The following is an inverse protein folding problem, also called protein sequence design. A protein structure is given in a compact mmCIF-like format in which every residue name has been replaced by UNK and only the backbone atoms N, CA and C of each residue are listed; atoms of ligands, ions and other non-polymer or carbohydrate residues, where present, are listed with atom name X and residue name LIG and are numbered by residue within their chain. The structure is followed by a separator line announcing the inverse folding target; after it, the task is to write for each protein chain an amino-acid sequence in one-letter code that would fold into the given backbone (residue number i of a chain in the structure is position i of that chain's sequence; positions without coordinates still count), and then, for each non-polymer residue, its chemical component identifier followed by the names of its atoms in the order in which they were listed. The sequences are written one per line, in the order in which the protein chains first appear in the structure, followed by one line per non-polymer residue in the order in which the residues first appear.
data_IF_863116082901
#
_entry.id   IF_863116082901
#
_cell.length_a   1.000
_cell.length_b   1.000
_cell.length_c   1.000
_cell.angle_alpha   90.00
_cell.angle_beta   90.00
_cell.angle_gamma   90.00
#
_symmetry.space_group_name_H-M   'P 1'
#
loop_
_entity.id
_entity.type
_entity.pdbx_description
1 polymer ?
#
# COMPACT_ATOMS: atom_id res chain seq x y z
N UNK A 1 17.51 -26.76 2.04
CA UNK A 1 18.15 -26.91 0.91
C UNK A 1 17.08 -25.75 -0.11
N UNK A 2 15.89 -26.28 -0.11
CA UNK A 2 15.37 -25.69 -1.12
C UNK A 2 14.73 -24.02 -1.02
N UNK A 3 15.02 -23.76 0.75
CA UNK A 3 14.41 -22.70 0.63
C UNK A 3 15.78 -21.82 0.72
N UNK A 4 16.96 -22.26 0.21
CA UNK A 4 18.12 -21.08 0.31
C UNK A 4 18.16 -21.50 -1.00
N UNK A 5 18.12 -22.35 -1.58
CA UNK A 5 17.82 -22.10 -3.45
C UNK A 5 16.97 -20.86 -3.84
N UNK A 6 15.61 -20.70 -3.18
CA UNK A 6 14.34 -19.70 -3.67
C UNK A 6 15.45 -18.59 -2.76
N UNK A 7 16.30 -18.65 -2.19
CA UNK A 7 16.70 -17.05 -1.62
C UNK A 7 17.65 -16.62 -2.41
N UNK A 8 18.43 -17.37 -3.16
CA UNK A 8 18.97 -17.22 -4.71
C UNK A 8 18.97 -16.47 -4.91
N UNK A 9 18.21 -17.39 -5.65
CA UNK A 9 16.82 -17.33 -6.98
C UNK A 9 16.52 -15.50 -6.36
N UNK A 10 15.83 -15.08 -5.43
CA UNK A 10 15.20 -13.98 -5.74
C UNK A 10 16.69 -12.75 -5.22
N UNK A 11 17.69 -13.13 -4.67
CA UNK A 11 18.74 -12.14 -4.52
C UNK A 11 19.31 -11.96 -6.04
N UNK A 12 19.51 -12.91 -6.94
CA UNK A 12 19.83 -12.87 -8.32
C UNK A 12 18.69 -11.73 -9.36
N UNK A 13 17.57 -12.07 -8.95
CA UNK A 13 16.54 -11.36 -9.73
C UNK A 13 16.53 -9.91 -9.36
N UNK A 14 16.65 -9.65 -7.98
CA UNK A 14 16.86 -8.20 -7.74
C UNK A 14 17.94 -7.56 -8.14
N UNK A 15 19.00 -8.72 -7.59
CA UNK A 15 20.46 -7.86 -8.53
C UNK A 15 20.33 -7.51 -10.02
N UNK A 16 19.58 -8.59 -10.69
CA UNK A 16 19.52 -7.97 -12.19
C UNK A 16 18.41 -7.04 -11.99
N UNK A 17 17.61 -7.09 -11.74
CA UNK A 17 16.23 -6.00 -11.82
C UNK A 17 16.99 -4.45 -11.14
N UNK A 18 17.70 -4.34 -10.18
CA UNK A 18 18.46 -3.50 -9.74
C UNK A 18 19.23 -2.63 -10.28
N UNK A 19 20.13 -3.67 -11.41
CA UNK A 19 20.90 -3.04 -12.55
C UNK A 19 19.98 -2.73 -13.48
N UNK A 20 18.83 -3.12 -14.10
CA UNK A 20 18.32 -2.93 -15.55
C UNK A 20 17.92 -1.30 -14.65
N UNK A 21 17.55 -0.99 -13.73
CA UNK A 21 16.73 0.22 -12.83
C UNK A 21 17.65 1.03 -13.19
N UNK A 22 18.72 1.05 -12.58
CA UNK A 22 19.78 1.74 -12.95
C UNK A 22 20.48 2.26 -13.56
N UNK A 23 19.99 1.23 -14.59
CA UNK A 23 20.52 2.08 -16.23
C UNK A 23 19.75 3.01 -16.85
N UNK A 24 18.28 2.91 -16.01
CA UNK A 24 17.71 3.81 -16.49
C UNK A 24 17.20 4.80 -15.77
N UNK A 25 18.09 5.34 -14.21
CA UNK A 25 18.22 6.13 -13.75
C UNK A 25 19.22 7.18 -14.59
N UNK A 26 20.03 7.21 -15.70
CA UNK A 26 20.79 8.25 -16.32
C UNK A 26 21.70 8.78 -15.15
N UNK A 27 22.01 10.32 -15.49
CA UNK A 27 22.22 11.08 -14.29
C UNK A 27 21.57 11.88 -13.49
N UNK A 28 20.49 11.38 -12.85
CA UNK A 28 19.59 12.23 -12.08
C UNK A 28 20.48 12.90 -10.95
N UNK A 29 21.67 12.63 -10.70
CA UNK A 29 22.27 13.78 -9.96
C UNK A 29 22.86 14.72 -10.38
N UNK A 30 22.93 14.71 -11.61
CA UNK A 30 23.36 15.61 -12.93
C UNK A 30 21.98 16.42 -13.14
N UNK A 31 20.86 15.67 -13.17
CA UNK A 31 19.62 16.14 -13.47
C UNK A 31 19.16 17.29 -12.24
N UNK A 32 19.29 17.06 -11.31
CA UNK A 32 18.88 17.45 -9.95
C UNK A 32 19.77 18.37 -9.79
N UNK A 33 21.46 18.52 -9.67
CA UNK A 33 21.98 19.38 -9.75
C UNK A 33 21.93 20.83 -10.72
N UNK A 34 21.73 20.50 -12.13
CA UNK A 34 21.49 21.20 -13.20
C UNK A 34 19.58 21.68 -12.61
N UNK A 35 18.53 21.19 -11.92
CA UNK A 35 17.33 21.63 -11.67
C UNK A 35 16.35 21.34 -12.84
N UNK A 36 16.81 20.08 -13.61
CA UNK A 36 15.85 19.75 -14.30
C UNK A 36 15.09 18.70 -13.59
N UNK A 37 14.80 18.28 -12.89
CA UNK A 37 14.70 17.26 -11.92
C UNK A 37 14.45 18.03 -10.13
N UNK A 38 13.59 17.89 -9.73
CA UNK A 38 13.39 18.22 -8.52
C UNK A 38 13.02 17.70 -7.61
N UNK A 39 13.09 17.18 -5.85
CA UNK A 39 13.09 16.51 -5.14
C UNK A 39 12.01 17.07 -4.55
N UNK A 40 10.79 16.42 -4.67
CA UNK A 40 9.21 17.23 -3.93
C UNK A 40 9.43 17.28 -2.13
N UNK A 41 10.42 16.13 -1.95
CA UNK A 41 10.01 15.61 -0.11
C UNK A 41 11.97 17.18 0.20
N UNK A 42 12.77 17.36 -0.79
CA UNK A 42 14.17 17.53 0.10
C UNK A 42 13.66 19.25 -0.43
N UNK A 43 12.72 19.91 -0.99
CA UNK A 43 12.74 21.00 -1.66
C UNK A 43 12.80 22.21 -0.44
N UNK A 44 13.90 23.06 -0.34
CA UNK A 44 13.81 23.96 1.07
C UNK A 44 12.73 24.80 0.73
N UNK A 45 12.16 25.21 -0.11
CA UNK A 45 11.09 26.21 -0.51
C UNK A 45 10.42 26.21 -1.39
N UNK A 46 9.05 26.76 -1.27
CA UNK A 46 7.55 26.53 -2.24
C UNK A 46 8.46 26.94 -3.61
N UNK A 47 9.61 28.11 -3.80
CA UNK A 47 9.98 28.54 -4.99
C UNK A 47 10.95 27.81 -6.03
N UNK A 48 10.96 26.22 -5.10
CA UNK A 48 12.01 25.34 -6.14
C UNK A 48 10.68 24.67 -6.40
N UNK A 49 9.84 24.70 -6.58
CA UNK A 49 9.03 23.78 -6.78
C UNK A 49 8.46 24.68 -8.22
N UNK A 50 8.31 25.68 -8.10
CA UNK A 50 8.07 26.46 -9.55
C UNK A 50 8.04 26.03 -10.93
N UNK A 51 9.40 25.71 -11.13
CA UNK A 51 9.72 25.38 -12.55
C UNK A 51 9.16 23.60 -13.15
N UNK A 52 8.58 23.04 -11.93
CA UNK A 52 8.17 22.28 -12.55
C UNK A 52 6.32 21.93 -12.82
N UNK A 53 6.01 23.66 -12.54
CA UNK A 53 4.53 24.00 -12.66
C UNK A 53 4.53 25.00 -13.61
N UNK A 54 5.48 25.13 -14.30
CA UNK A 54 5.44 26.18 -15.51
C UNK A 54 3.97 25.79 -17.11
N UNK A 55 4.10 24.38 -16.79
CA UNK A 55 2.93 23.30 -18.23
C UNK A 55 1.42 23.41 -17.12
N UNK A 56 1.23 23.44 -15.78
CA UNK A 56 -0.07 23.48 -15.03
C UNK A 56 -0.72 24.70 -14.24
N UNK A 57 0.13 26.24 -14.49
CA UNK A 57 -0.10 27.12 -13.53
C UNK A 57 -1.19 27.86 -14.90
N UNK A 58 -2.19 28.73 -14.94
CA UNK A 58 -2.78 29.56 -16.71
C UNK A 58 -1.37 30.43 -16.40
N UNK A 59 -1.11 31.34 -15.00
CA UNK A 59 0.10 32.42 -14.26
C UNK A 59 0.65 32.18 -13.51
N UNK A 60 1.43 33.23 -12.85
CA UNK A 60 2.64 32.86 -12.29
C UNK A 60 1.92 32.97 -10.86
N UNK A 61 0.83 33.52 -10.62
CA UNK A 61 -0.04 33.51 -9.36
C UNK A 61 -0.38 32.38 -9.03
N UNK A 62 -0.71 31.81 -10.12
CA UNK A 62 -1.28 30.36 -9.60
C UNK A 62 -0.39 29.42 -9.47
N UNK A 63 0.53 29.69 -10.35
CA UNK A 63 1.95 28.43 -10.18
C UNK A 63 2.52 28.87 -8.52
N UNK A 64 2.74 29.79 -7.85
CA UNK A 64 2.99 30.15 -6.64
C UNK A 64 2.15 29.89 -6.04
N UNK A 65 0.81 30.01 -5.41
CA UNK A 65 -0.13 29.46 -4.77
C UNK A 65 -0.42 27.95 -4.85
N UNK A 66 -0.03 27.36 -6.13
CA UNK A 66 -0.09 25.76 -6.00
C UNK A 66 1.28 25.31 -5.66
N UNK A 67 2.43 25.49 -5.50
CA UNK A 67 4.04 25.59 -5.48
C UNK A 67 3.93 25.55 -3.57
N UNK A 68 3.15 26.35 -2.85
CA UNK A 68 3.26 27.47 -1.61
C UNK A 68 2.41 25.67 -0.87
N UNK A 69 1.00 25.71 -2.02
CA UNK A 69 0.10 24.62 -0.92
C UNK A 69 0.76 23.31 -1.34
N UNK A 70 1.65 22.77 -1.88
CA UNK A 70 2.42 21.37 -1.86
C UNK A 70 3.71 21.51 -0.97
N UNK A 71 3.99 22.77 -0.89
CA UNK A 71 5.30 23.00 0.07
C UNK A 71 5.09 22.84 1.88
N UNK A 72 3.50 23.46 1.86
CA UNK A 72 2.88 23.81 3.01
C UNK A 72 2.32 21.96 3.43
N UNK A 73 1.84 21.19 2.42
CA UNK A 73 1.23 20.03 2.98
C UNK A 73 2.56 19.11 3.03
N UNK A 74 3.51 19.24 2.64
CA UNK A 74 5.04 18.22 2.72
C UNK A 74 5.85 18.58 3.76
N UNK A 75 5.82 19.62 4.40
CA UNK A 75 6.15 20.32 5.75
C UNK A 75 5.32 20.75 6.83
N UNK A 76 3.77 20.48 7.00
CA UNK A 76 2.85 20.34 7.84
C UNK A 76 3.46 19.46 8.85
N UNK A 77 3.65 19.51 10.18
CA UNK A 77 4.05 18.18 10.91
C UNK A 77 2.75 17.38 11.15
N UNK A 78 2.58 16.45 10.85
CA UNK A 78 1.32 14.95 10.59
C UNK A 78 1.37 14.66 11.71
N UNK A 79 0.01 14.96 12.74
CA UNK A 79 -0.22 14.55 13.74
C UNK A 79 -1.54 13.19 13.48
N UNK A 80 -0.76 11.99 13.96
CA UNK A 80 -1.74 10.81 14.38
C UNK A 80 -2.25 10.38 12.93
N UNK A 81 -1.59 10.62 11.74
CA UNK A 81 -2.00 9.78 10.32
C UNK A 81 -1.43 10.02 9.17
N UNK A 82 -0.02 10.22 9.26
CA UNK A 82 1.16 10.63 8.22
C UNK A 82 0.66 11.49 7.10
N UNK A 83 1.20 12.28 6.56
CA UNK A 83 2.70 12.38 6.31
C UNK A 83 3.27 13.72 5.96
N UNK A 84 4.43 14.21 6.67
CA UNK A 84 5.26 15.36 5.93
C UNK A 84 5.77 14.66 4.99
N UNK A 85 5.80 13.99 4.39
CA UNK A 85 6.39 13.34 2.80
C UNK A 85 5.92 12.65 2.36
N UNK A 86 5.79 12.79 0.77
CA UNK A 86 4.98 12.01 0.08
C UNK A 86 5.94 10.45 -0.07
N UNK A 87 5.00 9.42 -0.05
CA UNK A 87 5.27 7.93 -0.30
C UNK A 87 5.55 8.40 -2.03
N UNK A 88 5.42 8.57 -2.97
CA UNK A 88 4.97 9.00 -4.05
C UNK A 88 4.30 10.25 -4.93
N UNK A 89 4.41 10.47 -6.33
CA UNK A 89 4.43 11.37 -7.51
C UNK A 89 2.45 11.94 -7.04
N UNK A 90 1.87 10.49 -7.37
CA UNK A 90 0.46 10.36 -6.82
C UNK A 90 -0.11 10.99 -5.70
N UNK A 91 0.69 10.89 -4.69
CA UNK A 91 0.03 11.58 -3.36
C UNK A 91 0.13 12.85 -3.82
N UNK A 92 0.44 13.76 -4.61
CA UNK A 92 -0.40 15.09 -5.00
C UNK A 92 -1.73 15.25 -5.51
N UNK A 93 -2.20 14.33 -5.96
CA UNK A 93 -3.44 14.04 -6.41
C UNK A 93 -4.65 14.12 -5.30
N UNK A 94 -4.00 14.04 -3.43
CA UNK A 94 -4.56 13.99 -2.55
C UNK A 94 -4.96 15.27 -2.29
N UNK A 95 -3.78 16.22 -2.30
CA UNK A 95 -4.20 17.62 -1.85
C UNK A 95 -5.15 18.03 -2.19
N UNK A 96 -6.20 18.68 -1.43
CA UNK A 96 -7.27 19.53 -1.46
C UNK A 96 -6.84 20.96 -0.72
N UNK A 97 -7.68 21.89 -1.96
CA UNK A 97 -7.62 23.46 -0.95
C UNK A 97 -9.28 23.23 -1.30
N UNK A 98 -9.92 24.60 -0.37
CA UNK A 98 -11.14 24.91 0.12
C UNK A 98 -11.69 25.77 -1.17
N UNK A 99 -12.71 25.47 -2.01
CA UNK A 99 -13.43 26.15 -2.94
C UNK A 99 -13.87 27.81 -2.49
N UNK A 100 -14.15 28.22 -1.46
CA UNK A 100 -14.45 29.50 -0.59
C UNK A 100 -12.84 30.47 -0.86
N UNK A 101 -11.91 29.56 -0.83
CA UNK A 101 -10.47 30.58 -0.79
C UNK A 101 -10.46 30.67 -2.03
N UNK A 102 -10.13 29.39 -3.50
CA UNK A 102 -10.14 29.97 -4.69
C UNK A 102 -10.76 30.81 -5.13
N UNK A 103 -11.87 30.97 -4.97
CA UNK A 103 -13.13 32.00 -5.12
C UNK A 103 -12.48 33.40 -4.61
N UNK A 104 -12.08 33.55 -3.67
CA UNK A 104 -11.63 35.00 -3.24
C UNK A 104 -10.52 35.25 -4.11
N UNK A 105 -9.66 34.31 -4.79
CA UNK A 105 -9.01 34.72 -5.65
C UNK A 105 -8.84 34.95 -7.02
N UNK A 106 -8.80 36.64 -7.44
CA UNK A 106 -9.29 36.54 -9.02
C UNK A 106 -8.34 36.18 -9.93
N UNK A 107 -6.94 35.52 -9.38
CA UNK A 107 -6.10 35.39 -10.75
C UNK A 107 -5.53 33.99 -10.55
N UNK A 108 -6.50 33.06 -9.83
CA UNK A 108 -6.13 31.08 -9.94
C UNK A 108 -7.27 30.86 -11.10
N UNK A 109 -6.41 31.12 -12.35
CA UNK A 109 -7.67 30.85 -13.13
C UNK A 109 -8.87 29.42 -13.79
N UNK A 110 -7.11 28.40 -13.78
CA UNK A 110 -7.51 27.43 -13.66
C UNK A 110 -8.40 26.17 -12.89
N UNK A 111 -8.01 27.21 -11.22
CA UNK A 111 -8.54 26.07 -10.23
C UNK A 111 -10.03 26.99 -9.81
N UNK A 112 -10.27 28.31 -10.86
CA UNK A 112 -11.80 29.04 -10.28
C UNK A 112 -12.35 28.34 -11.23
N UNK A 113 -12.15 28.24 -12.49
CA UNK A 113 -12.97 27.34 -13.71
C UNK A 113 -13.31 26.08 -13.16
N UNK A 114 -12.57 25.18 -12.38
CA UNK A 114 -12.83 23.52 -11.99
C UNK A 114 -13.86 23.98 -10.82
N UNK A 115 -13.79 24.91 -9.55
CA UNK A 115 -14.39 25.36 -8.86
C UNK A 115 -15.72 25.91 -9.22
N UNK A 116 -16.36 26.52 -10.37
CA UNK A 116 -17.50 27.09 -10.76
C UNK A 116 -17.67 25.28 -11.72
N UNK A 117 -16.80 24.42 -12.63
CA UNK A 117 -17.69 23.65 -12.99
C UNK A 117 -18.30 22.57 -12.04
N UNK A 118 -17.61 22.59 -10.93
CA UNK A 118 -18.03 21.35 -9.60
C UNK A 118 -19.51 21.98 -8.95
N UNK A 119 -20.11 23.46 -8.95
CA UNK A 119 -21.04 23.78 -8.49
C UNK A 119 -22.02 23.55 -9.81
N UNK A 120 -21.66 24.17 -11.04
CA UNK A 120 -22.48 23.74 -11.56
C UNK A 120 -23.27 22.11 -11.96
N UNK A 121 -22.41 21.53 -11.55
CA UNK A 121 -22.23 19.80 -11.93
C UNK A 121 -23.64 19.41 -10.27
N UNK A 122 -23.89 20.49 -9.57
CA UNK A 122 -25.39 20.03 -8.94
C UNK A 122 -24.87 19.17 -7.36
N UNK A 123 -23.31 19.61 -6.88
CA UNK A 123 -22.88 19.06 -5.31
C UNK A 123 -23.04 20.85 -4.57
N UNK A 124 -24.15 21.22 -5.03
CA UNK A 124 -23.97 22.82 -4.24
C UNK A 124 -24.62 22.46 -2.64
N UNK A 125 -24.52 21.30 -1.92
CA UNK A 125 -24.62 20.77 -0.97
C UNK A 125 -24.40 20.99 0.44
N UNK A 126 -22.84 21.08 0.30
CA UNK A 126 -21.32 21.82 0.58
C UNK A 126 -21.33 22.84 0.47
N UNK A 127 -21.79 23.94 1.04
CA UNK A 127 -21.85 25.16 1.31
C UNK A 127 -20.29 25.50 1.86
N UNK A 128 -19.29 26.66 1.68
CA UNK A 128 -17.80 27.08 2.05
C UNK A 128 -16.81 25.95 2.87
N UNK A 129 -17.40 24.48 3.33
CA UNK A 129 -16.36 23.57 3.24
C UNK A 129 -16.12 22.74 2.11
N UNK A 130 -16.55 23.01 0.87
CA UNK A 130 -16.38 22.17 -0.41
C UNK A 130 -15.06 22.21 -0.85
N UNK A 131 -14.19 20.89 -0.98
CA UNK A 131 -13.27 21.19 -1.38
C UNK A 131 -12.79 20.76 -2.89
N UNK A 132 -11.87 20.92 -3.43
CA UNK A 132 -11.35 20.33 -4.79
C UNK A 132 -9.72 20.01 -4.82
N UNK A 133 -9.50 18.68 -5.77
CA UNK A 133 -8.20 18.39 -5.89
C UNK A 133 -7.47 19.89 -6.92
N UNK A 134 -6.66 20.11 -5.59
CA UNK A 134 -5.41 21.13 -6.54
C UNK A 134 -4.44 20.00 -7.76
N UNK A 135 -4.01 19.56 -7.59
CA UNK A 135 -3.68 19.03 -9.16
C UNK A 135 -5.15 18.13 -9.50
N UNK A 136 -4.79 18.38 -11.05
CA UNK A 136 -5.82 17.15 -12.23
C UNK A 136 -4.60 15.48 -11.67
N UNK A 137 -5.53 15.15 -12.21
CA UNK A 137 -4.65 13.50 -12.73
C UNK A 137 -3.36 13.77 -13.68
N UNK A 138 -3.75 14.30 -14.63
CA UNK A 138 -3.02 15.23 -15.85
C UNK A 138 -1.97 16.00 -15.55
N UNK A 139 -2.23 17.18 -14.45
CA UNK A 139 -1.37 17.37 -14.29
C UNK A 139 -0.45 17.16 -13.20
N UNK A 140 -0.81 16.17 -12.47
CA UNK A 140 -0.17 14.94 -11.64
C UNK A 140 1.46 14.86 -12.76
N UNK A 141 0.97 13.92 -13.65
CA UNK A 141 1.31 13.50 -14.49
C UNK A 141 2.66 14.24 -15.31
N UNK A 142 2.22 15.52 -15.86
CA UNK A 142 3.05 16.71 -16.15
C UNK A 142 3.92 16.75 -14.93
N UNK A 143 3.89 17.40 -13.78
CA UNK A 143 4.43 17.44 -12.68
C UNK A 143 5.62 15.91 -12.48
N UNK A 144 4.73 14.61 -12.49
CA UNK A 144 5.64 13.64 -12.05
C UNK A 144 6.48 12.94 -12.96
N UNK A 145 6.64 13.92 -14.33
CA UNK A 145 7.58 13.90 -15.25
C UNK A 145 9.11 14.17 -15.31
N UNK A 146 9.06 15.04 -13.89
CA UNK A 146 10.02 16.01 -13.96
C UNK A 146 10.46 15.84 -12.12
N UNK A 147 9.45 15.35 -11.58
CA UNK A 147 9.77 15.31 -10.52
C UNK A 147 10.16 13.84 -9.32
N UNK A 148 11.18 13.74 -8.72
CA UNK A 148 11.61 12.66 -8.05
C UNK A 148 10.71 12.81 -6.28
N UNK A 149 10.54 11.76 -5.46
CA UNK A 149 10.47 11.73 -4.34
C UNK A 149 11.51 11.48 -3.18
N UNK A 150 12.37 10.66 -3.81
CA UNK A 150 13.56 10.10 -3.52
C UNK A 150 14.62 9.74 -4.13
N UNK A 151 15.54 9.68 -3.66
CA UNK A 151 16.94 9.78 -4.02
C UNK A 151 17.20 7.80 -4.04
N UNK A 152 18.16 7.24 -5.61
CA UNK A 152 18.61 6.45 -6.00
C UNK A 152 19.23 5.73 -3.93
N UNK A 153 20.35 6.01 -3.77
CA UNK A 153 20.92 5.95 -2.43
C UNK A 153 20.05 5.21 -1.29
N UNK A 154 18.81 6.24 -1.14
CA UNK A 154 17.46 5.96 -0.01
C UNK A 154 16.74 4.27 -0.77
N UNK A 155 16.04 4.52 -2.22
CA UNK A 155 16.25 3.12 -2.64
C UNK A 155 16.68 1.73 -2.43
N UNK A 156 18.20 1.98 -2.30
CA UNK A 156 19.11 0.99 -2.37
C UNK A 156 19.03 0.10 -0.84
N UNK A 157 18.82 1.36 0.11
CA UNK A 157 18.55 1.21 1.32
C UNK A 157 17.15 0.18 1.68
N UNK A 158 15.82 0.84 1.23
CA UNK A 158 14.96 0.27 1.23
C UNK A 158 14.37 -0.89 0.45
N UNK A 159 15.26 -1.07 -0.51
CA UNK A 159 15.04 -2.37 -0.94
C UNK A 159 15.81 -3.61 0.04
N UNK A 160 17.34 -3.52 0.13
CA UNK A 160 18.41 -4.23 1.13
C UNK A 160 17.52 -4.22 2.36
N UNK A 161 16.73 -3.60 2.62
CA UNK A 161 15.76 -3.75 4.30
C UNK A 161 15.13 -4.44 3.98
N UNK A 162 14.06 -4.62 3.57
CA UNK A 162 12.84 -5.25 2.66
C UNK A 162 13.24 -6.24 2.28
N UNK A 163 14.36 -6.60 1.82
CA UNK A 163 14.60 -8.14 1.28
C UNK A 163 15.16 -9.00 2.36
N UNK A 164 16.02 -8.19 3.59
CA UNK A 164 16.23 -8.59 4.32
C UNK A 164 15.27 -8.81 5.69
N UNK A 165 14.02 -8.30 5.79
CA UNK A 165 13.12 -8.52 6.32
C UNK A 165 12.33 -9.31 5.98
N UNK A 166 11.88 -9.57 4.80
CA UNK A 166 11.44 -10.70 3.81
C UNK A 166 11.82 -12.07 4.03
N UNK A 167 13.14 -12.06 3.71
CA UNK A 167 13.97 -13.32 4.08
C UNK A 167 14.28 -13.83 5.23
N UNK A 168 14.49 -12.73 6.19
CA UNK A 168 14.36 -13.02 7.74
C UNK A 168 13.11 -13.86 8.09
N UNK A 169 12.18 -13.02 8.02
CA UNK A 169 10.86 -13.77 7.96
C UNK A 169 10.44 -15.49 7.76
N UNK A 170 10.95 -15.71 6.27
CA UNK A 170 10.65 -16.85 5.99
C UNK A 170 11.92 -17.69 6.44
N UNK A 171 12.70 -17.55 7.34
CA UNK A 171 14.01 -18.72 7.76
C UNK A 171 14.14 -18.04 8.87
N UNK A 172 13.64 -17.11 9.59
CA UNK A 172 12.42 -17.48 10.81
C UNK A 172 11.45 -18.68 11.22
N UNK A 173 10.44 -18.71 10.26
CA UNK A 173 9.40 -19.59 10.34
C UNK A 173 10.33 -20.87 9.98
N UNK A 174 10.81 -21.39 9.13
CA UNK A 174 11.19 -22.53 8.72
C UNK A 174 11.97 -23.19 9.92
N UNK A 175 13.01 -21.88 10.62
CA UNK A 175 14.00 -23.00 12.15
C UNK A 175 12.79 -23.14 12.84
N UNK A 176 11.83 -22.04 13.14
CA UNK A 176 10.93 -21.85 14.26
C UNK A 176 10.24 -23.91 13.91
N UNK A 177 9.47 -23.95 12.58
CA UNK A 177 9.26 -25.29 12.70
C UNK A 177 10.26 -26.54 12.47
N UNK A 178 11.37 -26.16 11.92
CA UNK A 178 12.57 -27.56 12.42
C UNK A 178 12.81 -27.52 13.62
N UNK A 179 12.87 -26.94 14.62
CA UNK A 179 13.23 -26.97 15.72
C UNK A 179 12.19 -27.14 16.56
N UNK A 180 10.39 -27.81 16.10
CA UNK A 180 9.36 -27.96 16.68
C UNK A 180 9.55 -29.59 16.56
N UNK A 181 10.61 -30.12 15.51
CA UNK A 181 10.46 -31.37 14.74
C UNK A 181 8.36 -31.39 14.32
N UNK A 182 8.03 -30.44 14.06
CA UNK A 182 6.90 -30.55 13.26
C UNK A 182 7.72 -31.81 11.95
N UNK A 183 6.78 -33.03 11.91
CA UNK A 183 6.33 -33.14 10.77
C UNK A 183 6.14 -32.33 9.39
N UNK A 184 6.37 -31.70 8.84
CA UNK A 184 5.93 -30.99 7.67
C UNK A 184 6.32 -31.44 6.71
N UNK A 185 5.66 -31.04 5.73
CA UNK A 185 6.27 -31.30 4.33
C UNK A 185 6.70 -30.31 4.02
N UNK A 186 8.30 -30.72 3.61
CA UNK A 186 9.68 -30.37 3.16
C UNK A 186 9.21 -29.94 2.18
N UNK A 187 7.94 -29.41 0.98
CA UNK A 187 8.28 -28.61 0.00
C UNK A 187 7.12 -27.56 0.17
N UNK A 188 6.23 -27.61 0.92
CA UNK A 188 5.28 -26.41 0.99
C UNK A 188 5.86 -25.02 1.14
N UNK A 189 6.64 -25.18 2.63
CA UNK A 189 7.23 -23.57 2.69
C UNK A 189 8.46 -23.08 1.79
N UNK A 190 9.12 -24.15 0.91
CA UNK A 190 10.10 -23.63 0.01
C UNK A 190 8.78 -23.45 -1.11
N UNK A 191 7.73 -23.74 -1.72
CA UNK A 191 7.49 -23.33 -3.01
C UNK A 191 6.17 -22.45 -2.30
N UNK A 192 5.58 -22.08 -0.78
CA UNK A 192 5.34 -20.70 -0.92
C UNK A 192 6.07 -19.33 -0.64
N UNK A 193 7.61 -19.87 -0.11
CA UNK A 193 8.72 -18.77 -0.23
C UNK A 193 8.41 -18.43 -2.03
N UNK A 194 8.87 -19.78 -2.88
CA UNK A 194 9.01 -19.05 -4.30
C UNK A 194 8.04 -18.44 -4.82
N UNK A 195 6.98 -18.36 -4.25
CA UNK A 195 5.47 -18.06 -5.21
C UNK A 195 5.77 -16.66 -4.02
N UNK A 196 6.20 -15.92 -3.28
CA UNK A 196 5.77 -14.85 -2.61
C UNK A 196 7.16 -14.41 -3.03
N UNK A 197 8.33 -14.69 -3.68
CA UNK A 197 9.90 -14.37 -4.42
C UNK A 197 9.25 -14.04 -5.37
N UNK A 198 8.49 -14.29 -6.36
CA UNK A 198 7.82 -13.71 -7.36
C UNK A 198 7.49 -12.76 -7.12
N UNK A 199 5.90 -12.87 -6.62
CA UNK A 199 5.18 -11.65 -6.09
C UNK A 199 6.26 -10.13 -5.44
N UNK A 200 7.13 -10.58 -4.58
CA UNK A 200 8.08 -9.39 -4.32
C UNK A 200 9.00 -9.04 -5.52
N UNK A 201 9.78 -9.61 -6.69
CA UNK A 201 10.16 -9.38 -7.52
C UNK A 201 9.36 -8.50 -8.61
N UNK A 202 7.77 -8.76 -8.53
CA UNK A 202 6.91 -8.52 -9.57
C UNK A 202 6.51 -7.02 -9.14
N UNK A 203 6.22 -6.53 -7.56
CA UNK A 203 6.32 -5.48 -6.64
C UNK A 203 7.44 -4.45 -6.73
N UNK A 204 8.59 -5.17 -7.22
CA UNK A 204 10.06 -3.83 -7.16
C UNK A 204 10.06 -3.49 -8.34
N UNK A 205 9.56 -4.71 -9.49
CA UNK A 205 9.62 -4.27 -11.02
C UNK A 205 8.49 -3.18 -11.66
N UNK A 206 7.95 -3.37 -11.16
CA UNK A 206 6.32 -2.84 -12.01
C UNK A 206 6.12 -1.11 -11.80
N UNK A 207 6.97 -0.53 -10.66
CA UNK A 207 6.75 0.67 -10.03
C UNK A 207 8.28 1.29 -10.56
N UNK A 208 8.34 2.89 -10.19
CA UNK A 208 9.69 3.52 -10.65
C UNK A 208 10.22 3.61 -9.06
N UNK A 209 11.23 3.61 -8.71
CA UNK A 209 12.00 3.52 -7.65
C UNK A 209 11.77 4.93 -6.93
N UNK A 210 11.97 5.93 -7.97
CA UNK A 210 12.03 7.54 -7.20
C UNK A 210 10.63 7.68 -7.36
N UNK A 211 9.64 7.50 -8.05
CA UNK A 211 8.43 8.93 -8.13
C UNK A 211 7.44 7.89 -7.54
N UNK A 212 7.23 5.95 -7.25
CA UNK A 212 6.03 5.48 -7.45
C UNK A 212 5.97 5.30 -5.41
N UNK A 213 5.24 4.92 -5.19
CA UNK A 213 4.82 4.58 -3.39
C UNK A 213 5.35 3.31 -3.15
N UNK A 214 6.75 2.73 -2.52
CA UNK A 214 7.63 1.39 -2.05
C UNK A 214 6.65 0.40 -1.58
N UNK A 215 5.47 -0.33 -2.74
CA UNK A 215 4.50 -1.50 -2.03
C UNK A 215 5.57 -2.19 -1.62
N UNK A 216 7.04 -2.72 -2.25
CA UNK A 216 7.43 -3.81 -1.92
C UNK A 216 7.88 -4.01 -0.37
N UNK A 217 7.69 -3.05 -0.04
CA UNK A 217 7.78 -2.41 1.73
C UNK A 217 7.10 -3.21 2.41
N UNK A 218 5.93 -2.26 2.08
CA UNK A 218 4.58 -3.13 2.42
C UNK A 218 4.55 -5.35 2.26
N UNK A 219 4.62 -5.20 1.16
CA UNK A 219 4.61 -6.71 0.65
C UNK A 219 5.50 -7.57 1.65
N UNK A 220 6.62 -6.86 2.05
CA UNK A 220 7.87 -7.40 2.79
C UNK A 220 7.39 -7.56 4.49
N UNK A 221 6.57 -6.88 4.84
CA UNK A 221 5.93 -6.46 6.27
C UNK A 221 4.81 -7.42 6.43
N UNK A 222 4.32 -7.55 5.14
CA UNK A 222 2.91 -8.40 5.42
C UNK A 222 3.45 -9.93 4.95
N UNK A 223 4.84 -10.35 4.20
CA UNK A 223 5.16 -11.57 4.32
C UNK A 223 5.78 -12.06 5.42
N UNK A 224 6.62 -11.05 6.32
CA UNK A 224 7.16 -11.23 7.64
C UNK A 224 5.84 -11.70 9.09
N UNK A 225 4.64 -10.58 8.84
CA UNK A 225 3.66 -11.10 9.56
C UNK A 225 2.90 -12.40 9.28
N UNK A 226 3.03 -12.50 7.95
CA UNK A 226 2.54 -13.97 7.62
C UNK A 226 3.35 -15.50 8.11
N UNK A 227 4.58 -14.72 8.07
CA UNK A 227 5.71 -16.08 8.89
C UNK A 227 5.49 -16.33 9.70
N UNK A 228 5.21 -15.12 10.86
CA UNK A 228 5.16 -14.99 12.59
C UNK A 228 3.54 -15.43 12.41
N UNK A 229 2.58 -15.11 11.69
CA UNK A 229 1.07 -15.99 12.11
C UNK A 229 1.13 -17.35 11.53
N UNK A 230 1.95 -17.86 10.65
CA UNK A 230 2.29 -19.20 10.17
C UNK A 230 2.96 -20.14 11.44
N UNK A 231 3.53 -19.34 12.31
CA UNK A 231 4.34 -20.32 13.80
C UNK A 231 3.73 -20.34 14.66
N UNK A 232 2.59 -19.03 15.15
CA UNK A 232 1.83 -19.27 15.93
C UNK A 232 0.62 -20.21 15.67
N UNK A 233 0.06 -20.30 14.35
CA UNK A 233 -0.82 -21.44 14.21
C UNK A 233 -0.04 -22.96 13.82
N UNK A 234 1.40 -22.91 13.93
CA UNK A 234 1.74 -23.90 14.00
C UNK A 234 2.07 -24.41 15.73
N UNK A 235 1.69 -23.54 15.86
CA UNK A 235 1.58 -24.06 18.06
C UNK A 235 0.60 -24.48 18.33
N UNK A 236 -0.62 -24.30 17.41
CA UNK A 236 -1.94 -25.06 18.18
C UNK A 236 -2.23 -25.85 17.28
N UNK A 237 -2.36 -27.45 18.62
CA UNK A 237 -2.63 -28.44 17.81
C UNK A 237 -4.04 -28.69 17.85
N UNK A 238 -4.59 -28.52 16.54
CA UNK A 238 -5.80 -28.85 16.11
C UNK A 238 -6.60 -29.98 16.36
N UNK A 239 -6.08 -30.91 16.56
CA UNK A 239 -6.55 -32.35 17.20
C UNK A 239 -7.11 -32.26 18.75
N UNK A 240 -6.03 -31.30 19.97
CA UNK A 240 -6.20 -31.58 21.32
C UNK A 240 -7.49 -30.07 21.34
N UNK A 241 -7.70 -29.35 20.71
CA UNK A 241 -8.61 -28.41 20.86
C UNK A 241 -9.44 -28.63 20.80
N UNK A 242 -10.15 -27.79 21.91
CA UNK A 242 -11.80 -28.71 21.83
C UNK A 242 -13.00 -27.45 20.43
N UNK A 243 -12.02 -27.13 19.90
CA UNK A 243 -12.71 -26.64 18.22
C UNK A 243 -13.38 -27.44 17.61
N UNK A 244 -12.75 -28.26 17.37
CA UNK A 244 -13.87 -30.18 16.83
C UNK A 244 -15.17 -30.32 17.77
N UNK A 245 -14.98 -29.68 18.65
CA UNK A 245 -16.40 -29.88 20.03
C UNK A 245 -17.58 -28.58 20.16
N UNK A 246 -16.89 -27.65 19.66
CA UNK A 246 -17.12 -26.23 19.33
C UNK A 246 -17.29 -25.73 18.15
N UNK A 247 -17.92 -26.62 17.28
CA UNK A 247 -18.08 -26.61 15.76
C UNK A 247 -18.58 -25.04 15.52
N UNK A 248 -19.62 -24.71 16.08
CA UNK A 248 -20.50 -23.75 16.30
C UNK A 248 -19.95 -22.38 16.46
N UNK A 249 -18.72 -22.40 16.86
CA UNK A 249 -18.26 -21.06 17.84
C UNK A 249 -17.67 -20.49 16.19
N UNK A 250 -16.92 -20.66 15.46
CA UNK A 250 -16.67 -20.37 14.08
C UNK A 250 -17.48 -19.93 13.34
N UNK A 251 -18.65 -20.46 13.51
CA UNK A 251 -19.76 -19.99 12.56
C UNK A 251 -20.30 -19.13 13.42
N UNK A 252 -20.20 -18.94 14.52
CA UNK A 252 -20.82 -17.23 15.44
C UNK A 252 -20.25 -16.32 14.95
N UNK A 253 -18.65 -16.66 15.31
CA UNK A 253 -17.95 -15.47 15.14
C UNK A 253 -17.62 -14.93 13.92
N UNK A 254 -17.91 -15.99 12.16
CA UNK A 254 -18.16 -15.50 11.14
C UNK A 254 -19.74 -14.30 10.58
N UNK A 255 -20.53 -14.77 11.38
CA UNK A 255 -21.89 -14.17 11.48
C UNK A 255 -21.64 -12.67 12.43
N UNK A 256 -21.10 -12.82 13.71
CA UNK A 256 -20.15 -11.77 14.44
C UNK A 256 -19.84 -10.58 13.76
N UNK A 257 -18.67 -11.20 12.72
CA UNK A 257 -17.98 -10.42 12.46
C UNK A 257 -18.41 -9.72 10.97
N UNK A 258 -19.35 -10.50 10.28
CA UNK A 258 -20.03 -10.34 9.05
C UNK A 258 -21.13 -9.20 9.66
N UNK A 259 -21.41 -9.11 10.40
CA UNK A 259 -22.54 -8.08 11.35
C UNK A 259 -21.65 -6.73 11.47
N UNK A 260 -20.49 -6.92 12.43
CA UNK A 260 -19.21 -5.70 12.59
C UNK A 260 -19.36 -4.97 11.27
N UNK A 261 -18.95 -5.92 10.53
CA UNK A 261 -18.79 -5.05 8.92
C UNK A 261 -20.05 -4.12 8.19
N UNK A 262 -21.10 -4.91 8.42
CA UNK A 262 -22.54 -4.03 8.01
C UNK A 262 -22.62 -3.22 8.78
N UNK A 263 -22.49 -3.04 10.40
CA UNK A 263 -22.96 -1.70 11.13
C UNK A 263 -21.14 -0.76 11.11
N UNK A 264 -20.08 -1.24 11.19
CA UNK A 264 -19.16 -0.38 10.78
C UNK A 264 -17.76 -0.28 10.13
N UNK A 265 -18.57 -1.07 8.73
CA UNK A 265 -17.33 -1.22 7.68
C UNK A 265 -17.16 0.53 6.64
N UNK A 266 -16.23 0.12 6.57
CA UNK A 266 -15.91 0.94 5.39
C UNK A 266 -15.87 1.19 4.47
N UNK A 267 -16.13 1.59 2.90
CA UNK A 267 -15.57 1.69 1.87
C UNK A 267 -14.42 2.01 1.03
N UNK A 268 -13.64 1.38 0.19
CA UNK A 268 -12.55 1.84 -0.66
C UNK A 268 -12.70 3.09 -0.88
N UNK A 269 -12.45 3.96 -0.35
CA UNK A 269 -12.23 5.46 -1.28
C UNK A 269 -13.86 5.89 -1.84
N UNK A 270 -14.26 5.82 -0.69
CA UNK A 270 -15.95 6.32 -0.50
C UNK A 270 -16.88 5.54 -1.11
N UNK A 271 -16.84 4.70 -1.58
CA UNK A 271 -17.59 3.59 -2.25
C UNK A 271 -18.87 3.19 -1.06
N UNK A 272 -19.69 2.51 -1.10
CA UNK A 272 -20.51 1.95 -0.27
C UNK A 272 -20.34 0.90 -0.10
N UNK A 273 -19.77 -0.21 -0.80
CA UNK A 273 -19.17 -1.16 -0.50
C UNK A 273 -18.37 -1.29 0.66
N UNK A 274 -19.18 -2.27 1.78
CA UNK A 274 -18.52 -1.97 3.36
C UNK A 274 -17.30 -2.98 3.90
N UNK A 275 -16.63 -2.92 3.26
CA UNK A 275 -15.09 -3.97 3.08
C UNK A 275 -13.93 -3.67 4.19
N UNK A 276 -14.13 -3.21 4.71
CA UNK A 276 -12.90 -2.95 5.57
C UNK A 276 -13.42 -2.28 6.87
N UNK A 277 -12.54 -2.90 8.11
CA UNK A 277 -12.96 -2.59 9.14
C UNK A 277 -11.53 -1.91 9.88
N UNK A 278 -11.39 -1.11 10.72
CA UNK A 278 -10.14 -0.23 11.44
C UNK A 278 -9.15 -0.36 10.39
N UNK A 279 -8.91 -0.68 8.97
CA UNK A 279 -7.82 -0.91 8.24
C UNK A 279 -7.86 -1.94 7.64
N UNK A 280 -8.12 -3.05 8.39
CA UNK A 280 -8.26 -4.81 7.87
C UNK A 280 -9.43 -5.63 7.28
N UNK A 281 -9.37 -5.95 6.32
CA UNK A 281 -10.42 -6.96 5.46
C UNK A 281 -10.96 -8.09 6.13
N UNK A 282 -11.83 -7.91 6.95
CA UNK A 282 -12.73 -9.12 7.89
C UNK A 282 -12.67 -10.28 6.96
N UNK A 283 -13.24 -10.36 5.73
CA UNK A 283 -13.33 -10.62 4.89
C UNK A 283 -12.71 -12.12 4.88
N UNK A 284 -11.69 -12.01 5.08
CA UNK A 284 -10.43 -13.56 4.69
C UNK A 284 -11.10 -14.04 6.48
N UNK A 285 -10.94 -13.57 7.40
CA UNK A 285 -11.23 -14.47 8.43
C UNK A 285 -12.70 -14.99 8.27
N UNK A 286 -13.61 -14.19 7.81
CA UNK A 286 -14.81 -14.94 7.79
C UNK A 286 -14.95 -16.08 6.93
N UNK A 287 -14.04 -15.98 6.19
CA UNK A 287 -13.57 -17.15 5.11
C UNK A 287 -13.52 -18.60 5.66
N UNK A 288 -12.39 -18.08 6.28
CA UNK A 288 -11.25 -19.21 7.41
C UNK A 288 -12.33 -19.84 8.15
N UNK A 289 -13.14 -18.82 9.12
CA UNK A 289 -14.29 -19.25 10.10
C UNK A 289 -15.55 -20.49 9.81
N UNK A 290 -15.82 -19.85 8.47
CA UNK A 290 -16.73 -20.68 7.63
C UNK A 290 -16.35 -22.15 7.42
N UNK A 291 -15.23 -21.71 6.54
CA UNK A 291 -14.07 -23.28 6.60
C UNK A 291 -13.77 -24.31 7.83
N UNK A 292 -13.71 -23.69 9.00
CA UNK A 292 -13.18 -24.27 10.47
C UNK A 292 -14.70 -24.95 10.50
N UNK A 293 -16.10 -24.23 10.78
CA UNK A 293 -17.11 -24.30 10.68
C UNK A 293 -17.85 -25.86 9.88
N UNK A 294 -18.02 -25.29 8.41
CA UNK A 294 -17.84 -26.78 7.42
C UNK A 294 -17.32 -27.95 7.87
N UNK A 295 -15.92 -28.05 8.08
CA UNK A 295 -14.85 -28.96 8.30
C UNK A 295 -15.29 -29.78 9.76
N UNK A 296 -15.69 -29.07 10.38
CA UNK A 296 -16.13 -29.86 12.15
C UNK A 296 -17.44 -30.27 11.73
N UNK A 297 -18.34 -29.02 11.06
CA UNK A 297 -19.87 -29.74 10.85
C UNK A 297 -19.58 -31.25 9.88
N UNK A 298 -19.04 -31.74 9.03
CA UNK A 298 -18.94 -32.55 8.24
C UNK A 298 -18.17 -33.74 9.10
N UNK A 299 -17.38 -33.71 9.68
CA UNK A 299 -16.40 -34.78 10.62
C UNK A 299 -17.27 -35.23 11.42
N UNK A 300 -18.32 -34.46 12.12
CA UNK A 300 -19.38 -34.67 13.30
C UNK A 300 -20.66 -35.58 12.64
N UNK A 301 -20.34 -35.14 11.56
CA UNK A 301 -22.41 -36.00 10.61
C UNK A 301 -21.58 -36.89 9.56
N UNK A 302 -20.99 -37.27 9.63
CA UNK A 302 -20.06 -37.76 8.52
C UNK A 302 -20.84 -39.62 8.32
N UNK A 303 -20.98 -39.99 9.43
CA UNK A 303 -22.09 -41.34 9.06
C UNK A 303 -23.77 -41.11 8.44
N UNK A 304 -24.16 -39.76 8.90
CA UNK A 304 -25.50 -39.51 8.38
C UNK A 304 -25.57 -39.53 6.75
N UNK A 305 -24.15 -38.74 6.02
CA UNK A 305 -24.16 -38.81 5.02
C UNK A 305 -23.75 -39.82 4.10
N UNK A 306 -23.04 -41.48 5.23
CA UNK A 306 -22.87 -42.57 4.27
C UNK A 306 -24.20 -43.24 4.16
N UNK A 307 -24.80 -42.91 5.19
CA UNK A 307 -26.27 -43.62 4.56
C UNK A 307 -27.16 -43.51 3.91
N UNK A 308 -27.12 -42.60 2.90
CA UNK A 308 -27.74 -41.07 2.01
C UNK A 308 -27.60 -41.86 0.73
N UNK A 309 -26.55 -42.77 0.67
CA UNK A 309 -25.78 -43.38 -1.05
C UNK A 309 -26.61 -44.42 -1.16
#
# INVERSE_FOLDING_TARGET
MALVAVAIVLVAGLALLYQAKRLGWGDIQAELAAGRVVNLNAAPAAEKLLPLLREVGANETERRFIADRIYRYLHQDAGARGSGSLEGVGGLARIRVNVAEVRAQRRLENLRARAERLAAAGQSQAGDAATIALLTAEDVATVGSRAVVREPRTFGWLLTASTALFLAGLFAAHLFLRFRGARTDALLLPSIALLSAIGFLTMVSLRDPLRDAPLFLRFAEGTAAGAVLLAVCARLDFQRLPLRKLTWVPLGGAILLSALLIVFGSGPGGSDARVNLFGVQPVEAIRLLVVLFLAGYFANRWEFLRALR
#
